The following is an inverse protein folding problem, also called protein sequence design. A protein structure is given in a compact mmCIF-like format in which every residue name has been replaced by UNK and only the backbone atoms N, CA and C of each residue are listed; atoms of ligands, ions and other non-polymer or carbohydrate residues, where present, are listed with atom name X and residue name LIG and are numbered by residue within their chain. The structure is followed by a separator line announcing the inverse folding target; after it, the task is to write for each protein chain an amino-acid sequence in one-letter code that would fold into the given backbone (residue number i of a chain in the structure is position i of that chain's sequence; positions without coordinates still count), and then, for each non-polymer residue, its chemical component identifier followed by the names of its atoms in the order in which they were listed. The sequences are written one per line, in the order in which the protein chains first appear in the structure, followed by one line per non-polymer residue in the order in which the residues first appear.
data_IF_825270364840
#
_entry.id   IF_825270364840
#
_cell.length_a   1.000
_cell.length_b   1.000
_cell.length_c   1.000
_cell.angle_alpha   90.00
_cell.angle_beta   90.00
_cell.angle_gamma   90.00
#
_symmetry.space_group_name_H-M   'P 1'
#
loop_
_entity.id
_entity.type
_entity.pdbx_description
1 polymer ?
#
# COMPACT_ATOMS: atom_id res chain seq x y z
N UNK A 1 -9.11 21.73 69.79
CA UNK A 1 -8.72 22.54 68.98
C UNK A 1 -8.56 21.39 67.57
N UNK A 2 -9.10 21.91 66.58
CA UNK A 2 -8.94 21.46 65.01
C UNK A 2 -7.77 20.47 64.76
N UNK A 3 -9.45 20.34 63.81
CA UNK A 3 -9.13 19.02 62.51
C UNK A 3 -7.50 18.52 61.97
N UNK A 4 -7.48 18.03 61.96
CA UNK A 4 -6.77 17.17 60.41
C UNK A 4 -7.31 15.83 60.11
N UNK A 5 -7.28 15.37 59.00
CA UNK A 5 -8.31 14.23 57.25
C UNK A 5 -6.68 13.30 57.77
N UNK A 6 -7.19 11.90 57.36
CA UNK A 6 -6.17 10.60 56.62
C UNK A 6 -7.26 10.20 56.04
N UNK A 7 -7.29 10.34 54.63
CA UNK A 7 -8.10 9.86 53.57
C UNK A 7 -7.18 8.75 53.50
N UNK A 8 -7.85 7.00 53.72
CA UNK A 8 -7.76 6.15 53.57
C UNK A 8 -7.95 5.99 51.85
N UNK A 9 -6.42 5.40 51.20
CA UNK A 9 -6.76 5.13 49.75
C UNK A 9 -7.01 3.59 49.70
N UNK A 10 -8.08 3.43 49.27
CA UNK A 10 -8.00 1.46 48.71
C UNK A 10 -7.16 1.70 47.87
N UNK A 11 -6.73 0.08 47.57
CA UNK A 11 -6.23 -0.90 46.77
C UNK A 11 -6.95 -0.82 46.02
N UNK A 12 -7.35 -0.05 44.87
CA UNK A 12 -7.45 -0.26 43.36
C UNK A 12 -6.15 -1.05 43.04
N UNK A 13 -6.33 -2.47 42.93
CA UNK A 13 -5.35 -2.83 42.24
C UNK A 13 -5.66 -2.98 40.49
N UNK A 14 -4.48 -2.29 40.13
CA UNK A 14 -4.41 -2.17 38.66
C UNK A 14 -4.43 -3.34 37.59
N UNK A 15 -5.49 -3.94 37.70
CA UNK A 15 -5.57 -4.73 36.52
C UNK A 15 -5.95 -4.23 35.08
N UNK A 16 -4.85 -3.56 34.61
CA UNK A 16 -4.73 -2.86 33.18
C UNK A 16 -4.01 -4.68 32.64
N UNK A 17 -5.00 -5.31 32.28
CA UNK A 17 -4.67 -6.24 31.53
C UNK A 17 -4.13 -5.69 29.72
N UNK A 18 -2.22 -5.45 30.11
CA UNK A 18 -1.46 -4.82 28.71
C UNK A 18 -2.10 -6.10 27.69
N UNK A 19 -2.94 -5.80 26.64
CA UNK A 19 -3.57 -6.07 25.69
C UNK A 19 -2.39 -5.69 24.83
N UNK A 20 -1.49 -6.38 24.92
CA UNK A 20 -0.10 -6.16 23.81
C UNK A 20 -1.06 -6.74 22.56
N UNK A 21 -1.45 -5.71 22.35
CA UNK A 21 -1.62 -6.32 20.43
C UNK A 21 0.07 -6.64 20.11
N UNK A 22 0.60 -7.69 19.87
CA UNK A 22 1.41 -7.93 19.31
C UNK A 22 0.73 -7.96 17.81
N UNK A 23 1.81 -6.62 17.39
CA UNK A 23 2.05 -6.54 15.85
C UNK A 23 2.45 -7.61 15.50
N UNK A 24 1.72 -8.21 14.74
CA UNK A 24 1.76 -9.48 14.08
C UNK A 24 3.02 -8.62 12.75
N UNK A 25 3.72 -9.27 12.40
CA UNK A 25 4.62 -8.30 11.18
C UNK A 25 4.39 -9.32 10.47
N UNK A 26 3.13 -9.09 9.76
CA UNK A 26 3.43 -9.75 8.60
C UNK A 26 4.63 -9.78 7.58
N UNK A 27 4.99 -10.47 6.90
CA UNK A 27 6.12 -10.49 6.06
C UNK A 27 5.74 -9.94 4.76
N UNK A 28 5.82 -9.23 4.32
CA UNK A 28 5.42 -8.81 2.97
C UNK A 28 6.87 -8.60 2.27
N UNK A 29 6.62 -9.69 1.50
CA UNK A 29 7.58 -9.61 0.14
C UNK A 29 7.65 -8.32 -0.74
N UNK A 30 8.28 -7.74 -1.03
CA UNK A 30 8.56 -6.51 -2.08
C UNK A 30 9.86 -7.36 -3.54
N UNK A 31 8.97 -7.25 -4.81
CA UNK A 31 9.69 -7.72 -6.07
C UNK A 31 9.29 -6.44 -6.67
N UNK A 32 10.75 -6.17 -6.91
CA UNK A 32 10.76 -4.78 -8.55
C UNK A 32 11.25 -5.20 -9.79
N UNK A 33 10.54 -5.15 -11.09
CA UNK A 33 10.92 -6.01 -12.11
C UNK A 33 11.08 -5.26 -12.91
N UNK A 34 12.08 -5.48 -13.60
CA UNK A 34 11.90 -4.72 -15.32
C UNK A 34 11.43 -5.37 -16.12
N UNK A 35 10.27 -5.06 -16.56
CA UNK A 35 9.84 -5.66 -18.34
C UNK A 35 10.55 -5.79 -18.88
N UNK A 36 11.59 -4.63 -19.80
CA UNK A 36 11.94 -5.30 -21.16
C UNK A 36 13.02 -5.95 -20.78
N UNK A 37 13.77 -6.11 -19.42
CA UNK A 37 15.22 -7.26 -19.48
C UNK A 37 14.78 -8.19 -18.54
N UNK A 38 13.30 -8.37 -18.11
CA UNK A 38 12.50 -9.35 -17.53
C UNK A 38 13.71 -9.98 -15.99
N UNK A 39 14.40 -8.87 -15.63
CA UNK A 39 15.10 -8.92 -14.79
C UNK A 39 14.34 -8.53 -13.18
N UNK A 40 14.60 -9.43 -12.26
CA UNK A 40 13.65 -9.57 -10.96
C UNK A 40 14.46 -8.72 -9.85
N UNK A 41 14.27 -7.75 -9.04
CA UNK A 41 15.03 -7.65 -7.93
C UNK A 41 13.95 -7.97 -6.35
N UNK A 42 15.21 -8.41 -5.42
CA UNK A 42 14.10 -8.37 -4.27
C UNK A 42 14.27 -7.31 -3.42
N UNK A 43 13.79 -7.32 -2.30
CA UNK A 43 13.52 -6.04 -1.44
C UNK A 43 14.96 -5.25 -0.70
N UNK A 44 16.00 -6.19 -1.47
CA UNK A 44 17.30 -5.81 -1.46
C UNK A 44 17.78 -5.33 -2.61
N UNK A 45 18.05 -3.95 -2.99
CA UNK A 45 18.06 -3.01 -4.34
C UNK A 45 19.93 -2.84 -4.38
N UNK A 46 20.40 -3.22 -5.01
CA UNK A 46 21.59 -2.31 -5.05
C UNK A 46 21.81 -0.67 -6.02
N UNK A 47 22.63 0.11 -5.97
CA UNK A 47 22.64 1.51 -6.61
C UNK A 47 22.93 1.35 -8.06
N UNK A 48 23.44 -0.09 -8.56
CA UNK A 48 23.31 -0.35 -10.15
C UNK A 48 21.77 -0.30 -10.45
N UNK A 49 21.34 -1.46 -9.49
CA UNK A 49 20.09 -2.52 -9.98
C UNK A 49 18.74 -1.27 -9.87
N UNK A 50 18.59 -0.04 -8.88
CA UNK A 50 17.74 1.11 -9.08
C UNK A 50 18.32 1.93 -10.53
N UNK A 51 19.40 2.28 -10.34
CA UNK A 51 19.80 2.79 -12.07
C UNK A 51 18.85 2.20 -12.99
N UNK A 52 18.92 0.99 -13.46
CA UNK A 52 18.44 0.25 -14.42
C UNK A 52 16.97 0.67 -14.33
N UNK A 53 16.62 -0.01 -12.94
CA UNK A 53 14.85 0.57 -12.87
C UNK A 53 14.64 1.76 -13.07
N UNK A 54 15.55 2.66 -12.93
CA UNK A 54 14.98 3.86 -12.86
C UNK A 54 15.03 4.70 -14.34
N UNK A 55 16.06 3.72 -15.26
CA UNK A 55 16.31 4.16 -16.98
C UNK A 55 15.00 3.26 -17.83
N UNK A 56 14.76 2.23 -16.94
CA UNK A 56 13.21 0.99 -17.91
C UNK A 56 12.01 1.95 -18.40
N UNK A 57 11.22 1.69 -19.33
CA UNK A 57 10.29 2.39 -19.74
C UNK A 57 8.96 1.58 -18.93
N UNK A 58 9.22 0.68 -18.37
CA UNK A 58 8.28 0.01 -17.82
C UNK A 58 8.82 -0.34 -16.65
N UNK A 59 8.74 -0.43 -15.28
CA UNK A 59 8.61 -0.88 -14.20
C UNK A 59 7.14 -1.60 -13.40
N UNK A 60 7.29 -2.68 -13.18
CA UNK A 60 6.55 -3.43 -12.25
C UNK A 60 7.07 -3.62 -10.75
N UNK A 61 5.90 -3.78 -9.83
CA UNK A 61 6.73 -3.74 -8.43
C UNK A 61 5.26 -4.78 -7.99
N UNK A 62 5.54 -5.27 -6.86
CA UNK A 62 4.85 -6.13 -6.43
C UNK A 62 5.00 -6.48 -4.70
N UNK A 63 3.88 -6.52 -4.19
CA UNK A 63 3.88 -6.61 -3.05
C UNK A 63 2.91 -7.85 -2.81
N UNK A 64 3.21 -8.48 -1.52
CA UNK A 64 2.63 -9.38 -1.27
C UNK A 64 2.95 -10.34 0.24
N UNK A 65 1.68 -10.58 0.73
CA UNK A 65 1.49 -10.95 2.33
C UNK A 65 0.36 -12.74 2.11
N UNK A 66 0.24 -12.92 3.48
CA UNK A 66 -0.45 -13.75 3.26
C UNK A 66 -2.52 -13.68 2.81
N UNK A 67 -2.38 -12.52 3.12
CA UNK A 67 -3.97 -11.66 3.10
C UNK A 67 -4.17 -10.54 1.87
N UNK A 68 -2.89 -9.90 1.51
CA UNK A 68 -3.49 -9.32 0.41
C UNK A 68 -2.15 -9.51 -0.76
N UNK A 69 -2.25 -9.53 -1.55
CA UNK A 69 -1.45 -8.69 -3.00
C UNK A 69 -1.96 -7.72 -3.99
N UNK A 70 -0.66 -7.01 -4.25
CA UNK A 70 -0.58 -5.59 -5.25
C UNK A 70 0.58 -5.87 -5.84
N UNK A 71 0.06 -5.42 -7.07
CA UNK A 71 0.89 -5.10 -8.85
C UNK A 71 0.58 -3.51 -8.44
N UNK A 72 2.19 -2.96 -8.60
CA UNK A 72 2.22 -1.16 -9.69
C UNK A 72 2.76 -1.84 -10.44
N UNK A 73 2.23 -0.68 -11.84
CA UNK A 73 3.16 -0.90 -13.03
C UNK A 73 3.06 0.99 -13.13
N UNK A 74 4.14 1.33 -13.45
CA UNK A 74 4.57 2.30 -13.79
C UNK A 74 5.66 2.66 -15.27
N UNK A 75 4.61 3.58 -15.84
CA UNK A 75 5.47 3.67 -17.50
C UNK A 75 5.60 4.76 -17.81
N UNK A 76 7.01 4.70 -18.43
CA UNK A 76 6.94 6.01 -19.03
C UNK A 76 7.78 5.88 -20.11
N UNK A 77 7.37 6.17 -21.16
CA UNK A 77 8.59 6.58 -22.93
C UNK A 77 10.01 6.60 -22.47
N UNK A 78 10.49 7.88 -21.34
CA UNK A 78 11.36 8.86 -21.66
C UNK A 78 12.44 8.00 -20.81
N UNK A 79 11.62 6.62 -19.85
CA UNK A 79 12.18 5.93 -18.84
C UNK A 79 11.71 6.82 -17.36
N UNK A 80 11.87 5.74 -16.15
CA UNK A 80 10.72 5.91 -15.06
C UNK A 80 11.59 7.43 -13.96
N UNK A 81 12.42 7.42 -14.60
CA UNK A 81 13.19 8.61 -13.62
C UNK A 81 13.11 9.93 -14.16
N UNK A 82 12.97 9.81 -15.13
CA UNK A 82 13.08 10.83 -16.72
C UNK A 82 11.63 11.75 -16.74
N UNK A 83 10.83 10.43 -16.96
CA UNK A 83 9.40 10.69 -16.37
C UNK A 83 9.09 11.57 -15.37
N UNK A 84 9.46 10.50 -14.22
CA UNK A 84 8.34 11.36 -13.25
C UNK A 84 9.19 12.81 -12.63
N UNK A 85 10.21 12.88 -13.37
CA UNK A 85 10.84 14.83 -12.88
C UNK A 85 10.41 15.55 -13.85
N UNK A 86 9.91 15.13 -15.05
CA UNK A 86 9.92 15.83 -16.12
C UNK A 86 8.11 15.77 -16.81
N UNK A 87 8.24 14.74 -17.34
CA UNK A 87 6.89 14.42 -18.10
C UNK A 87 6.14 13.48 -17.23
N UNK A 88 5.86 12.96 -16.37
CA UNK A 88 4.94 12.55 -16.05
C UNK A 88 5.42 10.43 -16.01
N UNK A 89 4.45 9.73 -14.97
CA UNK A 89 4.57 8.53 -15.24
C UNK A 89 3.43 7.94 -15.18
N UNK A 90 3.17 7.05 -16.36
CA UNK A 90 1.58 6.32 -15.94
C UNK A 90 1.86 5.51 -14.60
N UNK A 91 0.66 5.29 -13.99
CA UNK A 91 0.61 4.70 -12.53
C UNK A 91 -0.66 3.99 -12.73
N UNK A 92 -0.44 2.46 -12.82
CA UNK A 92 -1.64 1.21 -12.62
C UNK A 92 -1.53 0.71 -10.90
N UNK A 93 -2.10 0.49 -9.97
CA UNK A 93 -2.07 0.14 -8.89
C UNK A 93 -3.23 -0.75 -8.88
N UNK A 94 -3.37 -2.36 -9.03
CA UNK A 94 -4.19 -3.55 -8.59
C UNK A 94 -3.74 -3.96 -7.28
N UNK A 95 -4.98 -4.28 -6.27
CA UNK A 95 -4.62 -4.43 -4.61
C UNK A 95 -5.80 -5.43 -4.85
N UNK A 96 -5.65 -6.33 -4.14
CA UNK A 96 -6.11 -7.57 -3.54
C UNK A 96 -6.06 -7.77 -2.04
N UNK A 97 -6.88 -7.79 -1.40
CA UNK A 97 -7.25 -7.93 0.11
C UNK A 97 -8.31 -9.64 -0.15
N UNK A 98 -7.56 -10.54 0.32
CA UNK A 98 -8.26 -11.86 0.54
C UNK A 98 -8.94 -12.05 1.98
N UNK A 99 -10.39 -12.95 1.81
CA UNK A 99 -10.89 -13.28 2.57
C UNK A 99 -10.34 -13.79 3.81
N UNK A 100 -9.68 -14.85 3.09
CA UNK A 100 -9.07 -16.26 3.60
C UNK A 100 -7.17 -16.26 3.14
N UNK A 101 -6.39 -16.64 3.89
CA UNK A 101 -5.34 -16.95 3.46
C UNK A 101 -4.95 -18.61 2.51
N UNK A 102 -6.16 -19.17 2.85
CA UNK A 102 -5.86 -20.26 2.14
C UNK A 102 -6.56 -20.27 0.38
N UNK A 103 -7.51 -19.07 0.43
CA UNK A 103 -8.87 -18.98 -0.54
C UNK A 103 -8.29 -17.38 -1.21
N UNK A 104 -7.56 -17.34 -2.35
CA UNK A 104 -7.16 -16.15 -3.08
C UNK A 104 -8.49 -16.11 -4.14
N UNK A 105 -9.32 -17.03 -4.25
CA UNK A 105 -10.55 -16.67 -4.91
C UNK A 105 -11.83 -15.73 -4.78
N UNK A 106 -11.75 -15.46 -3.12
CA UNK A 106 -12.29 -14.52 -2.35
C UNK A 106 -11.74 -13.31 -2.07
N UNK A 107 -11.53 -12.05 -2.50
CA UNK A 107 -11.11 -10.86 -2.23
C UNK A 107 -11.82 -9.73 -2.41
N UNK A 108 -11.72 -8.88 -1.88
CA UNK A 108 -12.41 -7.29 -2.10
C UNK A 108 -10.92 -6.17 -2.37
N UNK A 109 -11.19 -5.29 -3.56
CA UNK A 109 -9.70 -5.23 -4.03
C UNK A 109 -9.83 -3.60 -4.87
N UNK A 110 -8.57 -3.22 -5.46
CA UNK A 110 -9.36 -1.41 -6.17
C UNK A 110 -8.01 -1.98 -7.55
N UNK A 111 -8.31 -1.17 -8.65
CA UNK A 111 -7.58 -0.24 -9.29
C UNK A 111 -7.68 0.99 -9.23
N UNK A 112 -6.43 1.30 -9.07
CA UNK A 112 -6.05 2.84 -9.26
C UNK A 112 -4.75 3.21 -10.25
N UNK A 113 -5.71 4.06 -11.00
CA UNK A 113 -4.56 4.89 -11.93
C UNK A 113 -5.05 6.56 -11.93
N UNK A 114 -3.15 6.18 -12.10
CA UNK A 114 -3.29 8.26 -12.19
C UNK A 114 -1.68 8.64 -13.20
N UNK A 115 -1.38 9.72 -13.15
CA UNK A 115 -0.54 10.34 -14.18
C UNK A 115 0.41 10.77 -12.25
N UNK A 116 1.71 10.27 -12.07
CA UNK A 116 2.57 11.06 -10.96
C UNK A 116 3.22 12.08 -11.72
N UNK A 117 4.15 12.45 -10.83
CA UNK A 117 5.01 13.26 -11.19
C UNK A 117 5.89 13.85 -9.46
N UNK A 118 7.17 14.16 -9.93
CA UNK A 118 8.18 14.34 -8.47
C UNK A 118 7.94 15.99 -8.10
N UNK A 119 7.73 16.83 -9.07
CA UNK A 119 7.34 17.99 -8.73
C UNK A 119 5.76 18.59 -9.22
N UNK A 120 4.64 17.96 -9.18
CA UNK A 120 3.93 18.30 -9.75
C UNK A 120 2.85 17.57 -8.74
N UNK A 121 1.39 18.43 -8.91
CA UNK A 121 0.35 17.01 -8.34
C UNK A 121 -0.02 15.94 -9.24
N UNK A 122 -0.64 15.09 -9.03
CA UNK A 122 -1.14 13.87 -9.42
C UNK A 122 -1.84 14.57 -10.32
N UNK A 123 -2.42 14.02 -11.48
CA UNK A 123 -3.27 14.14 -12.55
C UNK A 123 -4.39 12.74 -12.63
N UNK A 124 -5.36 12.80 -13.60
CA UNK A 124 -5.98 11.81 -14.10
C UNK A 124 -6.15 10.61 -12.75
N UNK A 125 -6.59 11.24 -11.85
CA UNK A 125 -6.17 9.98 -11.06
C UNK A 125 -7.93 9.19 -11.18
N UNK A 126 -7.84 7.85 -10.97
CA UNK A 126 -9.30 7.27 -10.99
C UNK A 126 -8.85 6.14 -10.16
N UNK A 127 -10.13 5.63 -9.77
CA UNK A 127 -10.05 4.19 -8.86
C UNK A 127 -11.29 3.68 -9.29
N UNK A 128 -11.29 2.51 -9.00
CA UNK A 128 -12.26 1.41 -9.34
C UNK A 128 -12.07 0.36 -7.95
N UNK A 129 -13.31 0.27 -7.13
CA UNK A 129 -13.28 -1.30 -6.17
C UNK A 129 -13.63 -2.53 -6.81
N UNK A 130 -12.89 -3.63 -6.61
CA UNK A 130 -13.03 -4.58 -7.12
C UNK A 130 -13.68 -5.71 -5.89
N UNK A 131 -14.76 -6.49 -6.47
CA UNK A 131 -15.30 -7.33 -5.47
C UNK A 131 -15.62 -8.83 -6.21
N UNK A 132 -14.56 -10.05 -5.84
CA UNK A 132 -14.47 -11.18 -5.87
C UNK A 132 -15.15 -12.04 -4.74
N UNK A 133 -16.68 -12.49 -4.56
CA UNK A 133 -17.11 -12.33 -2.63
C UNK A 133 -18.24 -12.93 -3.49
N UNK A 134 -18.71 -14.58 -3.21
CA UNK A 134 -19.64 -15.73 -3.47
C UNK A 134 -20.47 -15.07 -2.57
N UNK A 135 -20.12 -14.77 -1.25
CA UNK A 135 -21.38 -14.61 0.28
C UNK A 135 -21.76 -12.96 -0.48
N UNK A 136 -23.17 -13.29 -0.72
CA UNK A 136 -23.84 -11.80 -0.70
C UNK A 136 -24.07 -10.62 0.56
N UNK A 137 -24.18 -11.65 1.17
CA UNK A 137 -24.40 -10.67 2.54
C UNK A 137 -22.69 -10.17 3.01
N UNK A 138 -21.59 -11.11 2.99
CA UNK A 138 -20.34 -10.40 3.30
C UNK A 138 -20.25 -9.32 2.16
N UNK A 139 -20.19 -9.91 1.10
CA UNK A 139 -19.95 -8.53 0.03
C UNK A 139 -20.58 -7.45 0.09
N UNK A 140 -22.21 -7.02 0.47
CA UNK A 140 -22.69 -6.23 0.81
C UNK A 140 -22.34 -5.26 1.81
N UNK A 141 -21.64 -6.06 2.90
CA UNK A 141 -21.41 -5.10 3.97
C UNK A 141 -20.27 -4.87 3.77
N UNK A 142 -19.03 -5.71 2.70
CA UNK A 142 -17.56 -4.70 2.72
C UNK A 142 -18.12 -3.82 1.75
N UNK A 143 -18.42 -3.59 1.21
CA UNK A 143 -19.19 -3.01 -0.12
C UNK A 143 -19.60 -1.42 0.58
N UNK A 144 -20.31 -1.61 1.50
CA UNK A 144 -20.44 -0.56 3.00
C UNK A 144 -19.29 0.23 3.36
N UNK A 145 -18.89 -0.53 3.85
CA UNK A 145 -17.59 -0.18 4.32
C UNK A 145 -16.46 0.79 3.73
N UNK A 146 -16.04 -0.04 2.45
CA UNK A 146 -15.30 0.56 1.06
C UNK A 146 -15.84 1.83 0.40
N UNK A 147 -17.00 1.46 0.43
CA UNK A 147 -17.33 2.87 -0.56
C UNK A 147 -16.98 4.25 0.74
N UNK A 148 -17.45 4.67 1.73
CA UNK A 148 -16.99 5.16 2.73
C UNK A 148 -15.18 6.13 2.24
N UNK A 149 -14.70 5.08 1.77
CA UNK A 149 -13.19 5.43 2.18
C UNK A 149 -12.68 5.88 0.38
N UNK A 150 -13.17 5.26 -0.12
CA UNK A 150 -12.72 5.57 -1.69
C UNK A 150 -11.72 6.57 -2.25
N UNK A 151 -11.83 7.91 -2.10
CA UNK A 151 -11.58 8.96 -1.94
C UNK A 151 -9.92 8.41 -1.51
N UNK A 152 -10.11 8.56 0.18
CA UNK A 152 -8.73 8.77 0.70
C UNK A 152 -7.99 7.29 -0.14
N UNK A 153 -8.47 6.09 0.17
CA UNK A 153 -8.01 4.73 -0.55
C UNK A 153 -7.58 5.42 -1.83
N UNK A 154 -7.75 5.65 -3.14
CA UNK A 154 -7.04 6.25 -4.28
C UNK A 154 -6.14 7.02 -3.85
N UNK A 155 -5.98 8.24 -3.06
CA UNK A 155 -4.86 9.17 -2.67
C UNK A 155 -3.57 8.35 -1.94
N UNK A 156 -4.36 7.62 -0.78
CA UNK A 156 -3.21 6.70 -0.67
C UNK A 156 -2.61 6.07 -1.60
N UNK A 157 -3.20 5.11 -2.07
CA UNK A 157 -2.65 4.53 -3.14
C UNK A 157 -1.37 4.95 -3.68
N UNK A 158 -1.69 6.38 -4.49
CA UNK A 158 -1.05 7.24 -5.32
C UNK A 158 0.47 7.38 -4.48
N UNK A 159 -0.14 8.12 -3.24
CA UNK A 159 1.10 8.69 -2.25
C UNK A 159 1.84 7.50 -1.73
N UNK A 160 1.92 5.88 -1.90
CA UNK A 160 2.74 4.93 -1.39
C UNK A 160 3.22 4.72 -2.86
N UNK A 161 2.91 4.78 -4.23
CA UNK A 161 3.35 4.45 -5.13
C UNK A 161 4.16 5.71 -5.68
N UNK A 162 3.91 7.44 -5.84
CA UNK A 162 4.61 8.10 -5.42
C UNK A 162 6.38 7.89 -4.65
N UNK A 163 5.50 7.83 -3.46
CA UNK A 163 7.31 6.99 -2.53
C UNK A 163 8.17 6.80 -3.17
N UNK A 164 7.39 5.07 -3.38
CA UNK A 164 8.39 4.33 -3.89
C UNK A 164 9.76 4.69 -5.06
N UNK A 165 8.97 5.87 -6.11
CA UNK A 165 9.63 6.20 -6.70
C UNK A 165 10.24 7.60 -6.06
N UNK A 166 10.11 8.12 -5.05
CA UNK A 166 11.02 9.70 -4.58
C UNK A 166 12.26 8.66 -3.79
N UNK A 167 12.14 7.22 -2.63
CA UNK A 167 12.72 6.72 -1.84
C UNK A 167 13.46 5.84 -2.57
N UNK A 168 13.19 5.11 -3.26
CA UNK A 168 13.58 3.78 -4.02
C UNK A 168 14.55 4.07 -4.99
N UNK A 169 13.39 4.11 -6.27
CA UNK A 169 13.88 4.44 -7.43
C UNK A 169 14.72 5.50 -8.29
N UNK A 170 13.93 6.96 -7.69
CA UNK A 170 14.58 7.68 -8.60
C UNK A 170 15.20 8.71 -7.56
N UNK A 171 16.04 7.99 -6.75
CA UNK A 171 16.78 9.30 -5.54
C UNK A 171 17.58 10.05 -6.32
#
# INVERSE_FOLDING_TARGET
MKHQSYISVPLFFLMVSSLVIARVSIASNITYVDSADQKSFSSEISDNDVQLLGQSIELKVYKMDEMSSSQTIYESPAGICKGFKARGVNYTNSTHNYLSPNDKTEYYGSVTGATIYGGKNTQNLSYVPVYSISDKKVSERIQIIENKKLKEKAVNNVSEGKAVLTEVICK
#
